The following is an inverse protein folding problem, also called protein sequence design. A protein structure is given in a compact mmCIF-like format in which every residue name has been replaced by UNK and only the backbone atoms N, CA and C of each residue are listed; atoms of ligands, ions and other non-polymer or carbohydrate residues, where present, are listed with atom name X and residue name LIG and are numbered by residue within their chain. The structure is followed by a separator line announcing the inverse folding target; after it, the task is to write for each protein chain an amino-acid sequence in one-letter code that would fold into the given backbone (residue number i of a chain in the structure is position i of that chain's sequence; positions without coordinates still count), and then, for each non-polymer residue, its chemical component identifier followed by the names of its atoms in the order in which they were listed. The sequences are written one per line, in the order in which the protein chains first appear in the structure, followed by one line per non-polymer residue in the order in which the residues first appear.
data_IF_259434264535
#
_entry.id   IF_259434264535
#
_cell.length_a   1.000
_cell.length_b   1.000
_cell.length_c   1.000
_cell.angle_alpha   90.00
_cell.angle_beta   90.00
_cell.angle_gamma   90.00
#
_symmetry.space_group_name_H-M   'P 1'
#
loop_
_entity.id
_entity.type
_entity.pdbx_description
1 polymer ?
#
# COMPACT_ATOMS: atom_id res chain seq x y z
N UNK A 1 -11.63 -16.81 -2.69
CA UNK A 1 -12.73 -16.25 -3.12
C UNK A 1 -14.26 -17.00 -3.02
N UNK A 2 -15.31 -16.73 -2.76
CA UNK A 2 -16.36 -17.38 -2.36
C UNK A 2 -17.24 -18.05 -4.17
N UNK A 3 -17.12 -19.21 -4.55
CA UNK A 3 -17.36 -19.32 -5.59
C UNK A 3 -18.45 -19.10 -6.13
N UNK A 4 -19.46 -18.42 -5.82
CA UNK A 4 -20.81 -17.92 -6.39
C UNK A 4 -21.03 -16.24 -6.48
N UNK A 5 -19.91 -15.74 -6.75
CA UNK A 5 -20.15 -14.31 -6.88
C UNK A 5 -20.33 -14.25 -8.93
N UNK A 6 -22.08 -13.99 -8.95
CA UNK A 6 -22.26 -13.78 -10.48
C UNK A 6 -21.72 -12.30 -10.57
N UNK A 7 -20.45 -12.61 -11.65
CA UNK A 7 -20.28 -11.53 -12.24
C UNK A 7 -20.95 -10.98 -13.52
N UNK A 8 -20.64 -9.78 -14.17
CA UNK A 8 -21.51 -9.53 -14.86
C UNK A 8 -20.58 -8.81 -16.05
N UNK A 9 -20.23 -8.76 -17.02
CA UNK A 9 -19.49 -8.40 -18.20
C UNK A 9 -19.85 -7.84 -19.73
N UNK A 10 -19.18 -7.04 -20.30
CA UNK A 10 -18.82 -6.01 -21.61
C UNK A 10 -18.00 -5.51 -22.18
N UNK A 11 -17.61 -5.98 -22.97
CA UNK A 11 -16.19 -5.37 -23.95
C UNK A 11 -16.89 -4.26 -24.73
N UNK A 12 -16.52 -3.01 -24.36
CA UNK A 12 -16.58 -1.96 -24.88
C UNK A 12 -15.12 -0.93 -25.57
N UNK A 13 -15.78 -0.61 -26.26
CA UNK A 13 -14.78 1.00 -26.81
C UNK A 13 -14.68 1.86 -25.93
N UNK A 14 -13.55 3.02 -25.86
CA UNK A 14 -13.16 4.20 -25.37
C UNK A 14 -14.38 4.97 -25.28
N UNK A 15 -14.65 5.04 -26.49
CA UNK A 15 -15.73 6.39 -26.64
C UNK A 15 -17.21 6.34 -25.94
N UNK A 16 -17.13 4.91 -25.74
CA UNK A 16 -18.28 4.12 -25.71
C UNK A 16 -18.60 4.21 -23.84
N UNK A 17 -17.26 3.89 -23.40
CA UNK A 17 -17.26 4.09 -21.77
C UNK A 17 -17.37 5.85 -21.50
N UNK A 18 -17.34 7.16 -22.12
CA UNK A 18 -18.19 8.25 -21.51
C UNK A 18 -19.71 8.02 -21.49
N UNK A 19 -20.18 7.10 -22.53
CA UNK A 19 -21.97 7.04 -22.67
C UNK A 19 -22.41 6.33 -21.25
N UNK A 20 -21.72 4.95 -20.96
CA UNK A 20 -21.56 3.98 -19.63
C UNK A 20 -21.29 5.30 -17.87
N UNK A 21 -20.70 6.02 -18.32
CA UNK A 21 -20.47 7.02 -17.25
C UNK A 21 -21.32 8.10 -17.11
N UNK A 22 -21.50 8.49 -18.13
CA UNK A 22 -22.71 9.61 -18.12
C UNK A 22 -24.56 8.75 -17.61
N UNK A 23 -24.50 7.46 -17.60
CA UNK A 23 -25.50 7.06 -17.43
C UNK A 23 -26.31 6.84 -18.82
N UNK A 24 -25.68 7.07 -19.90
CA UNK A 24 -26.81 7.49 -21.14
C UNK A 24 -26.85 6.26 -21.78
N UNK A 25 -26.20 5.12 -21.78
CA UNK A 25 -25.70 3.78 -22.35
C UNK A 25 -26.47 2.77 -21.92
N UNK A 26 -27.66 2.11 -22.40
CA UNK A 26 -28.52 0.68 -22.37
C UNK A 26 -27.36 -0.73 -22.14
N UNK A 27 -26.64 -0.86 -20.77
CA UNK A 27 -25.51 -2.44 -20.72
C UNK A 27 -26.48 -3.68 -21.38
N UNK A 28 -25.51 -4.20 -22.19
CA UNK A 28 -25.79 -5.77 -23.15
C UNK A 28 -24.80 -6.38 -22.12
N UNK A 29 -25.05 -6.75 -20.76
CA UNK A 29 -24.43 -7.35 -19.67
C UNK A 29 -24.81 -8.86 -19.91
N UNK A 30 -23.49 -9.45 -20.08
CA UNK A 30 -23.39 -11.48 -19.80
C UNK A 30 -23.32 -11.48 -18.79
N UNK A 31 -23.33 -12.37 -18.21
CA UNK A 31 -23.44 -13.19 -17.11
C UNK A 31 -21.90 -13.69 -17.44
N UNK A 32 -21.12 -13.82 -16.58
CA UNK A 32 -19.79 -13.86 -16.74
C UNK A 32 -19.38 -15.21 -14.87
N UNK A 33 -18.59 -15.93 -15.05
CA UNK A 33 -17.13 -16.19 -14.04
C UNK A 33 -15.89 -15.88 -14.12
N UNK A 34 -15.32 -15.81 -13.27
CA UNK A 34 -14.26 -15.49 -13.05
C UNK A 34 -13.26 -15.66 -13.94
N UNK A 35 -12.98 -17.05 -14.28
CA UNK A 35 -12.08 -18.34 -14.82
C UNK A 35 -12.21 -17.28 -16.24
N UNK A 36 -13.90 -17.47 -16.99
CA UNK A 36 -14.01 -17.01 -18.28
C UNK A 36 -13.62 -15.43 -18.57
N UNK A 37 -13.79 -14.62 -17.48
CA UNK A 37 -13.37 -13.06 -17.17
C UNK A 37 -11.13 -13.25 -17.55
N UNK A 38 -10.49 -14.04 -17.50
CA UNK A 38 -9.39 -14.01 -17.13
C UNK A 38 -9.17 -14.79 -18.58
N UNK A 39 -10.01 -15.44 -19.46
CA UNK A 39 -9.54 -15.68 -20.45
C UNK A 39 -10.14 -15.07 -21.75
N UNK A 40 -10.94 -13.91 -21.81
CA UNK A 40 -11.70 -12.96 -22.74
C UNK A 40 -10.50 -12.30 -22.86
N UNK A 41 -10.23 -11.93 -24.03
CA UNK A 41 -9.52 -11.07 -24.73
C UNK A 41 -10.39 -9.79 -24.83
N UNK A 42 -10.42 -8.83 -24.75
CA UNK A 42 -11.08 -7.51 -25.00
C UNK A 42 -10.48 -7.05 -26.32
N UNK A 43 -9.76 -7.70 -26.96
CA UNK A 43 -8.69 -7.00 -28.16
C UNK A 43 -8.31 -5.56 -27.93
N UNK A 44 -8.80 -4.80 -29.11
CA UNK A 44 -8.61 -3.62 -28.89
C UNK A 44 -9.86 -1.98 -28.12
N UNK A 45 -10.46 -2.69 -27.32
CA UNK A 45 -11.69 -2.62 -26.53
C UNK A 45 -11.16 -2.70 -25.13
N UNK A 46 -12.13 -2.10 -24.10
CA UNK A 46 -12.10 -2.86 -22.66
C UNK A 46 -13.35 -3.76 -21.90
N UNK A 47 -12.98 -4.64 -21.36
CA UNK A 47 -13.53 -5.39 -20.80
C UNK A 47 -14.41 -4.98 -19.11
N UNK A 48 -15.48 -4.76 -19.28
CA UNK A 48 -15.74 -3.38 -18.08
C UNK A 48 -16.34 -4.45 -17.26
N UNK A 49 -16.74 -4.52 -16.00
CA UNK A 49 -16.95 -5.89 -15.22
C UNK A 49 -17.80 -5.24 -13.83
N UNK A 50 -18.63 -5.93 -13.52
CA UNK A 50 -19.78 -5.44 -12.47
C UNK A 50 -19.65 -6.88 -11.60
N UNK A 51 -19.76 -6.49 -10.23
CA UNK A 51 -20.35 -7.51 -9.48
C UNK A 51 -21.68 -7.84 -8.72
N UNK A 52 -22.05 -8.92 -8.85
CA UNK A 52 -23.68 -9.56 -8.45
C UNK A 52 -23.82 -8.73 -7.07
N UNK A 53 -23.13 -8.38 -5.88
CA UNK A 53 -23.67 -7.92 -4.79
C UNK A 53 -24.13 -6.63 -4.97
N UNK A 54 -23.80 -5.97 -5.88
CA UNK A 54 -24.07 -4.45 -6.29
C UNK A 54 -25.96 -4.31 -6.72
N UNK A 55 -26.24 -4.94 -7.20
CA UNK A 55 -27.00 -4.94 -8.67
C UNK A 55 -28.26 -4.43 -7.80
N UNK A 56 -28.30 -5.15 -6.93
CA UNK A 56 -29.58 -3.87 -6.16
C UNK A 56 -29.04 -2.49 -5.29
N UNK A 57 -28.63 -2.10 -5.80
CA UNK A 57 -28.12 -1.00 -5.42
C UNK A 57 -27.23 0.28 -6.73
N UNK A 58 -27.23 -0.33 -7.95
CA UNK A 58 -27.22 0.18 -9.31
C UNK A 58 -26.35 1.52 -9.20
N UNK A 59 -25.25 1.27 -8.74
CA UNK A 59 -23.45 2.36 -9.41
C UNK A 59 -23.74 1.85 -10.50
N UNK A 60 -24.07 3.45 -11.63
CA UNK A 60 -23.91 2.93 -13.21
C UNK A 60 -22.77 2.47 -13.54
N UNK A 61 -21.12 2.86 -12.57
CA UNK A 61 -20.27 2.53 -12.76
C UNK A 61 -19.88 1.07 -12.86
N UNK A 62 -19.32 0.94 -13.66
CA UNK A 62 -17.81 -0.96 -13.43
C UNK A 62 -17.01 -0.41 -11.84
N UNK A 63 -17.38 -1.46 -11.28
CA UNK A 63 -16.28 -1.96 -10.33
C UNK A 63 -14.70 -1.77 -11.04
N UNK A 64 -14.74 -2.83 -12.12
CA UNK A 64 -13.50 -2.58 -12.95
C UNK A 64 -13.34 -2.66 -14.13
N UNK A 65 -12.54 -1.94 -14.83
CA UNK A 65 -11.83 -1.45 -15.94
C UNK A 65 -10.62 -2.24 -16.66
N UNK A 66 -11.04 -3.74 -17.10
CA UNK A 66 -9.69 -4.04 -18.19
C UNK A 66 -9.28 -4.39 -19.28
N UNK A 67 -7.89 -3.30 -19.45
CA UNK A 67 -7.40 -3.10 -20.44
C UNK A 67 -6.56 -4.36 -20.72
N UNK A 68 -6.39 -4.86 -22.08
CA UNK A 68 -5.27 -6.04 -22.77
C UNK A 68 -4.28 -5.85 -22.25
N UNK A 69 -3.34 -4.54 -22.39
CA UNK A 69 -2.01 -4.40 -21.44
C UNK A 69 -1.84 -3.41 -20.95
N UNK A 70 -0.30 -3.00 -19.97
CA UNK A 70 -0.14 -1.76 -19.29
C UNK A 70 -0.38 -0.65 -20.23
N UNK A 71 0.08 -0.81 -21.51
CA UNK A 71 0.84 0.30 -22.89
C UNK A 71 -0.98 0.68 -22.72
N UNK A 72 -2.03 -0.09 -22.96
CA UNK A 72 -3.48 0.12 -23.20
C UNK A 72 -3.78 1.10 -21.95
N UNK A 73 -3.62 0.31 -20.88
CA UNK A 73 -4.25 1.41 -19.77
C UNK A 73 -3.68 2.83 -20.22
N UNK A 74 -2.10 2.85 -19.89
CA UNK A 74 -1.51 4.43 -20.31
C UNK A 74 -2.48 5.06 -21.56
N UNK A 75 -3.02 4.08 -22.61
CA UNK A 75 -3.49 5.20 -23.69
C UNK A 75 -5.08 5.51 -22.90
N UNK A 76 -5.79 4.62 -21.73
CA UNK A 76 -7.03 5.10 -21.62
C UNK A 76 -7.26 6.75 -20.56
N UNK A 77 -5.69 6.17 -19.71
CA UNK A 77 -5.83 7.35 -18.74
C UNK A 77 -5.65 8.49 -19.56
N UNK A 78 -4.23 8.50 -20.39
CA UNK A 78 -4.72 9.73 -21.21
C UNK A 78 -5.37 10.03 -22.45
N UNK A 79 -6.51 9.44 -22.72
CA UNK A 79 -7.55 9.88 -22.98
C UNK A 79 -8.97 10.30 -21.97
N UNK A 80 -8.76 9.65 -20.93
CA UNK A 80 -9.63 9.88 -19.90
C UNK A 80 -9.29 11.02 -19.51
N UNK A 81 -7.84 11.52 -18.90
CA UNK A 81 -7.73 12.82 -18.41
C UNK A 81 -8.18 14.06 -19.80
N UNK A 82 -8.38 13.89 -20.60
CA UNK A 82 -8.85 14.72 -22.01
C UNK A 82 -9.68 14.97 -22.26
N UNK A 83 -11.04 13.86 -22.06
CA UNK A 83 -12.30 13.47 -22.58
C UNK A 83 -13.35 13.15 -21.48
N UNK A 84 -12.93 12.59 -20.72
CA UNK A 84 -14.01 12.62 -19.51
C UNK A 84 -14.13 13.76 -18.03
N UNK A 85 -14.63 14.68 -18.62
CA UNK A 85 -14.62 15.99 -17.56
C UNK A 85 -15.24 15.73 -16.53
N UNK A 86 -14.73 16.15 -14.81
CA UNK A 86 -15.29 16.18 -14.08
C UNK A 86 -16.00 14.96 -13.12
N UNK A 87 -15.40 13.88 -13.49
CA UNK A 87 -15.24 12.86 -13.00
C UNK A 87 -14.02 12.71 -11.69
N UNK A 88 -13.01 13.15 -12.47
CA UNK A 88 -11.68 13.31 -11.50
C UNK A 88 -10.76 12.22 -12.14
N UNK A 89 -9.80 11.66 -11.55
CA UNK A 89 -8.86 10.27 -12.05
C UNK A 89 -9.82 9.17 -12.29
N UNK A 90 -9.82 8.94 -13.18
CA UNK A 90 -10.55 7.74 -13.98
C UNK A 90 -10.64 5.90 -12.62
N UNK A 91 -9.23 5.86 -12.66
CA UNK A 91 -8.92 4.80 -11.56
C UNK A 91 -9.39 5.00 -9.92
N UNK A 92 -9.68 6.53 -9.57
CA UNK A 92 -9.99 6.56 -8.08
C UNK A 92 -11.63 6.22 -8.21
N UNK A 93 -12.65 6.14 -8.99
CA UNK A 93 -13.86 5.97 -9.14
C UNK A 93 -13.75 4.30 -9.86
N UNK A 94 -13.36 3.61 -10.42
CA UNK A 94 -13.80 2.20 -10.82
C UNK A 94 -12.01 1.65 -11.15
N UNK A 95 -11.47 0.55 -10.51
CA UNK A 95 -10.34 0.10 -10.65
C UNK A 95 -9.92 -0.40 -11.82
N UNK A 96 -8.56 0.32 -12.67
CA UNK A 96 -8.56 -0.29 -13.69
C UNK A 96 -6.82 -1.17 -13.71
N UNK A 97 -7.25 -2.26 -14.38
CA UNK A 97 -6.04 -3.03 -14.64
C UNK A 97 -6.03 -3.54 -15.52
N UNK A 98 -4.66 -4.39 -15.99
CA UNK A 98 -4.22 -5.26 -17.16
C UNK A 98 -4.76 -6.71 -17.33
N UNK A 99 -5.21 -7.21 -18.24
CA UNK A 99 -5.40 -8.99 -18.24
C UNK A 99 -4.65 -9.45 -17.50
N UNK A 100 -2.93 -9.53 -17.35
CA UNK A 100 -2.07 -9.73 -17.24
C UNK A 100 -2.36 -9.76 -15.21
N UNK A 101 -2.52 -8.43 -14.88
CA UNK A 101 -2.66 -8.04 -13.64
C UNK A 101 -3.95 -8.68 -12.92
N UNK A 102 -5.09 -9.07 -13.59
CA UNK A 102 -6.19 -9.50 -13.22
C UNK A 102 -6.24 -11.19 -13.21
N UNK A 103 -5.20 -11.61 -14.27
CA UNK A 103 -5.57 -12.96 -13.62
C UNK A 103 -3.97 -13.74 -12.74
N UNK A 104 -3.53 -12.42 -12.19
CA UNK A 104 -2.80 -12.47 -11.10
C UNK A 104 -3.32 -12.28 -9.43
N UNK A 105 -4.04 -11.54 -9.53
CA UNK A 105 -4.85 -11.17 -8.69
C UNK A 105 -5.92 -12.45 -7.87
N UNK A 106 -6.68 -13.20 -9.54
CA UNK A 106 -7.45 -14.11 -9.30
C UNK A 106 -6.90 -15.70 -8.63
N UNK A 107 -5.43 -15.58 -9.67
CA UNK A 107 -4.47 -17.27 -9.03
C UNK A 107 -3.89 -16.73 -7.43
N UNK A 108 -4.19 -15.68 -7.35
CA UNK A 108 -3.29 -15.50 -6.21
C UNK A 108 -3.99 -16.77 -4.80
N UNK A 109 -2.80 -17.26 -3.60
CA UNK A 109 -3.07 -18.07 -2.65
C UNK A 109 -2.59 -17.92 -1.66
N UNK A 110 -3.77 -17.63 -0.75
CA UNK A 110 -3.66 -17.06 0.73
C UNK A 110 -3.85 -17.98 1.88
N UNK A 111 -2.42 -18.13 1.45
CA UNK A 111 -1.93 -19.61 2.76
C UNK A 111 -0.78 -19.37 3.55
N UNK A 112 -0.92 -18.12 3.80
CA UNK A 112 0.44 -17.75 4.81
C UNK A 112 0.75 -17.45 6.38
N UNK A 113 1.15 -18.21 7.10
CA UNK A 113 1.18 -17.61 8.59
C UNK A 113 1.93 -16.44 8.96
N UNK A 114 0.96 -15.43 8.52
CA UNK A 114 1.44 -14.03 8.57
C UNK A 114 1.51 -13.99 10.39
N UNK A 115 0.79 -14.14 11.41
CA UNK A 115 0.42 -13.70 12.42
C UNK A 115 1.99 -14.31 13.34
N UNK A 116 2.64 -15.31 12.94
CA UNK A 116 4.45 -15.62 13.29
C UNK A 116 5.24 -14.96 13.20
N UNK A 117 4.91 -13.81 12.38
CA UNK A 117 5.84 -12.69 11.80
C UNK A 117 5.64 -11.82 12.13
N UNK A 118 4.47 -11.26 12.39
CA UNK A 118 3.99 -9.91 12.69
C UNK A 118 4.68 -8.78 13.50
N UNK A 119 5.36 -9.10 14.31
CA UNK A 119 6.06 -8.94 15.57
C UNK A 119 7.57 -8.35 14.34
N UNK A 120 8.00 -8.57 13.79
CA UNK A 120 8.85 -8.28 12.76
C UNK A 120 8.73 -7.95 11.38
N UNK A 121 7.22 -7.84 11.00
CA UNK A 121 6.50 -7.36 10.10
C UNK A 121 6.05 -5.75 10.48
N UNK A 122 5.75 -5.75 11.53
CA UNK A 122 5.29 -4.33 12.08
C UNK A 122 6.65 -3.52 12.87
N UNK A 123 7.81 -3.83 13.34
CA UNK A 123 8.43 -3.26 13.70
C UNK A 123 9.35 -3.05 12.51
N UNK A 124 9.53 -3.75 11.55
CA UNK A 124 10.23 -3.60 10.06
C UNK A 124 9.63 -2.49 9.41
N UNK A 125 8.28 -2.24 9.39
CA UNK A 125 7.47 -0.64 8.90
C UNK A 125 7.32 0.22 9.85
N UNK A 126 7.75 -0.02 10.66
CA UNK A 126 8.23 1.49 12.05
C UNK A 126 9.23 1.71 11.52
N UNK A 127 10.36 0.83 11.96
CA UNK A 127 11.64 1.07 11.50
C UNK A 127 11.88 1.72 9.72
N UNK A 128 11.50 1.39 9.06
CA UNK A 128 11.58 1.78 7.86
C UNK A 128 10.86 4.23 8.46
N UNK A 129 9.98 3.78 8.40
CA UNK A 129 9.05 5.13 8.73
C UNK A 129 10.01 6.15 9.92
N UNK A 130 10.99 5.53 11.01
CA UNK A 130 11.40 6.28 11.39
C UNK A 130 13.27 6.51 10.50
N UNK A 131 13.52 5.31 9.65
CA UNK A 131 14.33 5.97 8.66
C UNK A 131 14.64 6.83 8.08
N UNK A 132 13.22 7.24 7.41
CA UNK A 132 12.93 7.83 6.67
C UNK A 132 12.54 9.36 6.98
N UNK A 133 12.21 9.26 8.55
CA UNK A 133 11.88 11.00 9.09
C UNK A 133 13.23 11.07 9.54
N UNK A 134 13.96 10.22 9.67
CA UNK A 134 15.56 11.03 10.54
C UNK A 134 15.74 11.30 12.17
N UNK A 135 14.68 10.92 12.34
CA UNK A 135 14.47 11.63 13.54
C UNK A 135 14.25 10.74 15.02
N UNK A 136 14.48 9.36 15.00
CA UNK A 136 14.21 8.07 16.12
C UNK A 136 13.39 8.56 16.39
N UNK A 137 11.98 9.15 16.49
CA UNK A 137 11.05 9.43 17.28
C UNK A 137 9.72 7.98 17.01
N UNK A 138 9.77 7.18 18.07
CA UNK A 138 8.45 6.28 17.92
C UNK A 138 7.02 6.67 17.97
N UNK A 139 7.02 7.17 18.63
CA UNK A 139 5.74 8.10 18.80
C UNK A 139 5.36 9.00 17.34
N UNK A 140 5.99 9.85 16.84
CA UNK A 140 6.51 10.23 15.21
C UNK A 140 5.91 9.07 14.63
N UNK A 141 6.60 8.55 14.65
CA UNK A 141 6.60 7.07 13.63
C UNK A 141 5.48 6.61 13.68
N UNK A 142 4.61 6.20 14.57
CA UNK A 142 3.21 5.58 15.13
C UNK A 142 1.98 6.61 14.69
N UNK A 143 2.67 7.78 14.55
CA UNK A 143 1.21 8.55 14.06
C UNK A 143 1.64 8.92 13.21
N UNK A 144 3.11 8.49 12.38
CA UNK A 144 3.26 8.42 10.89
C UNK A 144 2.22 7.47 10.12
N UNK A 145 1.61 7.41 9.31
CA UNK A 145 0.97 6.94 8.34
C UNK A 145 1.88 5.56 7.55
N UNK A 146 1.70 4.36 8.60
CA UNK A 146 2.52 3.53 8.04
C UNK A 146 2.69 2.81 6.89
N UNK A 147 1.56 2.94 6.12
CA UNK A 147 0.96 2.54 4.65
C UNK A 147 2.00 3.44 3.59
N UNK A 148 3.01 4.40 3.82
CA UNK A 148 3.89 5.07 2.56
C UNK A 148 4.85 4.24 2.83
N UNK A 149 5.41 3.34 3.38
CA UNK A 149 6.26 2.32 3.43
C UNK A 149 6.74 1.81 2.40
N UNK A 150 7.83 1.02 1.99
CA UNK A 150 7.70 0.28 0.78
C UNK A 150 7.67 -1.45 1.43
N UNK A 151 8.29 -1.22 2.58
CA UNK A 151 8.15 -2.69 3.72
C UNK A 151 6.51 -3.04 3.85
N UNK A 152 5.40 -1.86 4.41
CA UNK A 152 4.07 -2.20 4.14
C UNK A 152 3.40 -2.47 2.70
N UNK A 153 4.48 -2.08 1.80
CA UNK A 153 3.38 -2.42 0.52
C UNK A 153 3.74 -3.93 0.03
N UNK A 154 5.31 -4.52 0.52
CA UNK A 154 5.73 -5.70 0.03
C UNK A 154 4.97 -6.84 1.31
N UNK A 155 4.67 -6.62 1.92
CA UNK A 155 4.29 -7.63 3.23
C UNK A 155 2.95 -7.41 2.97
N UNK A 156 1.96 -6.50 2.78
CA UNK A 156 0.75 -6.86 1.81
C UNK A 156 0.89 -7.60 0.52
N UNK A 157 1.72 -7.69 -0.46
CA UNK A 157 1.83 -7.98 -1.49
C UNK A 157 1.87 -9.83 -1.09
N UNK A 158 2.80 -9.81 -0.08
CA UNK A 158 2.92 -11.16 0.30
C UNK A 158 1.79 -11.69 0.98
N UNK A 159 0.90 -10.97 1.74
CA UNK A 159 -0.21 -11.66 3.06
C UNK A 159 -1.05 -11.92 1.90
N UNK A 160 -1.48 -11.24 0.73
CA UNK A 160 -2.51 -11.48 -0.12
C UNK A 160 -2.31 -12.44 -1.02
N UNK A 161 -1.20 -13.08 -1.20
CA UNK A 161 -0.96 -14.15 -1.83
C UNK A 161 -0.15 -14.23 -3.22
N UNK A 162 0.18 -12.53 -3.47
CA UNK A 162 1.04 -12.67 -5.16
C UNK A 162 2.26 -13.43 -4.84
N UNK A 163 2.79 -13.45 -6.54
CA UNK A 163 3.61 -14.37 -6.49
C UNK A 163 5.06 -13.52 -6.42
N UNK A 164 6.09 -13.90 -6.52
CA UNK A 164 7.41 -13.22 -6.78
C UNK A 164 7.48 -12.33 -7.61
N UNK A 165 7.76 -12.77 -8.88
CA UNK A 165 7.60 -11.50 -9.65
C UNK A 165 6.47 -9.97 -9.69
N UNK A 166 5.28 -10.19 -9.26
CA UNK A 166 4.20 -9.46 -9.17
C UNK A 166 4.72 -8.47 -7.89
N UNK A 167 5.61 -9.02 -7.09
CA UNK A 167 6.10 -8.35 -5.58
C UNK A 167 7.19 -7.80 -6.48
N UNK A 168 7.76 -8.06 -7.01
CA UNK A 168 9.02 -7.23 -8.15
C UNK A 168 8.21 -6.29 -8.94
N UNK A 169 6.63 -6.25 -9.27
CA UNK A 169 6.12 -4.76 -9.98
C UNK A 169 5.84 -3.96 -8.94
N UNK A 170 5.73 -4.66 -8.00
CA UNK A 170 5.05 -3.20 -6.32
C UNK A 170 6.80 -2.78 -6.05
N UNK A 171 7.68 -3.32 -6.12
CA UNK A 171 9.18 -2.66 -5.99
C UNK A 171 9.44 -1.24 -7.20
N UNK A 172 9.14 -1.52 -8.44
CA UNK A 172 9.30 -0.78 -9.49
C UNK A 172 8.44 0.37 -9.27
N UNK A 173 7.18 0.08 -9.15
CA UNK A 173 5.94 0.89 -8.85
C UNK A 173 5.99 1.50 -7.86
N UNK A 174 6.80 1.26 -6.94
CA UNK A 174 6.50 2.16 -5.58
C UNK A 174 8.13 3.36 -5.81
N UNK A 175 9.33 2.32 -6.27
CA UNK A 175 10.34 3.55 -6.35
C UNK A 175 10.12 4.33 -8.07
N UNK A 176 9.14 4.32 -8.39
CA UNK A 176 8.64 5.07 -9.78
C UNK A 176 8.01 6.23 -9.14
N UNK A 177 7.30 5.75 -7.97
CA UNK A 177 6.36 6.74 -7.25
C UNK A 177 7.37 8.84 -7.40
N UNK A 178 6.60 9.51 -7.93
CA UNK A 178 6.89 11.13 -7.42
C UNK A 178 7.60 11.50 -6.04
N UNK A 179 8.46 12.05 -5.62
CA UNK A 179 8.55 11.94 -3.78
C UNK A 179 9.20 13.66 -3.98
N UNK A 180 8.72 14.76 -3.12
CA UNK A 180 9.03 15.77 -2.72
C UNK A 180 10.84 15.88 -3.55
N UNK A 181 10.99 17.09 -3.68
CA UNK A 181 12.36 17.11 -3.92
C UNK A 181 12.90 17.99 -2.28
N UNK A 182 12.46 17.83 -1.18
CA UNK A 182 12.80 18.52 -0.20
C UNK A 182 13.46 17.33 0.49
N UNK A 183 13.11 15.98 0.94
CA UNK A 183 13.53 15.22 1.45
C UNK A 183 14.05 13.77 -0.05
N UNK A 184 15.49 13.78 -0.10
CA UNK A 184 16.28 13.14 -1.03
C UNK A 184 15.25 11.49 -0.80
N UNK A 185 14.72 11.07 -1.19
CA UNK A 185 14.09 10.08 -1.36
C UNK A 185 14.96 8.96 -1.21
N UNK A 186 15.65 8.07 -0.07
CA UNK A 186 16.91 7.17 -0.14
C UNK A 186 16.21 6.14 -1.04
N UNK A 187 16.72 5.93 -2.32
CA UNK A 187 16.51 4.81 -3.10
C UNK A 187 17.51 3.46 -2.14
N UNK A 188 18.59 3.84 -1.91
CA UNK A 188 19.27 2.74 -0.96
C UNK A 188 18.46 2.26 0.27
N UNK A 189 17.63 2.62 1.00
CA UNK A 189 16.92 2.49 1.58
C UNK A 189 15.24 1.54 1.36
N UNK A 190 14.90 2.21 0.64
CA UNK A 190 13.74 1.59 -0.12
C UNK A 190 14.41 0.08 -0.79
N UNK A 191 15.96 -0.23 -1.69
CA UNK A 191 16.15 -1.50 -1.75
C UNK A 191 16.80 -2.01 -0.67
N UNK A 192 17.09 -2.14 0.01
CA UNK A 192 17.68 -2.54 2.00
C UNK A 192 15.91 -3.04 2.37
N UNK A 193 14.85 -2.10 2.40
CA UNK A 193 13.70 -2.91 2.86
C UNK A 193 13.18 -3.96 1.92
N UNK A 194 13.26 -4.19 0.71
CA UNK A 194 12.37 -5.04 0.10
C UNK A 194 13.44 -6.50 0.16
N UNK A 195 15.30 -6.05 0.61
CA UNK A 195 16.23 -7.34 0.85
C UNK A 195 15.74 -7.84 2.14
N UNK A 196 15.15 -7.05 3.04
CA UNK A 196 14.62 -6.78 4.12
C UNK A 196 13.74 -8.00 4.72
N UNK A 197 12.43 -7.85 3.73
CA UNK A 197 11.30 -8.14 3.36
C UNK A 197 11.58 -9.64 3.06
N UNK A 198 12.43 -10.08 1.88
CA UNK A 198 12.54 -11.19 1.39
C UNK A 198 13.21 -12.17 2.08
N UNK A 199 14.48 -11.19 3.19
CA UNK A 199 14.73 -12.53 3.98
C UNK A 199 13.86 -12.98 5.28
N UNK A 200 13.12 -12.00 5.79
CA UNK A 200 12.07 -11.99 6.58
C UNK A 200 10.99 -13.64 6.05
N UNK A 201 10.36 -13.15 5.51
CA UNK A 201 9.16 -14.09 4.44
C UNK A 201 9.76 -14.97 3.88
N UNK A 202 10.74 -15.36 3.20
CA UNK A 202 11.93 -16.26 2.46
C UNK A 202 11.13 -16.14 1.15
N UNK A 203 11.40 -15.19 1.03
CA UNK A 203 10.69 -14.99 -0.89
C UNK A 203 11.93 -15.41 -1.59
N UNK A 204 12.08 -16.71 -2.10
CA UNK A 204 12.73 -16.35 -3.49
C UNK A 204 12.55 -15.49 -4.85
N UNK A 205 13.67 -14.09 -4.42
CA UNK A 205 13.36 -12.89 -5.29
C UNK A 205 14.67 -13.19 -5.69
N UNK A 206 15.49 -12.36 -7.05
CA UNK A 206 16.34 -12.88 -7.96
C UNK A 206 17.83 -12.89 -6.88
N UNK A 207 18.40 -13.51 -8.12
CA UNK A 207 19.81 -13.77 -7.57
C UNK A 207 20.92 -12.32 -7.46
N UNK A 208 21.34 -12.05 -6.02
CA UNK A 208 22.22 -10.75 -6.22
C UNK A 208 21.30 -9.34 -4.87
N UNK A 209 20.18 -9.69 -4.42
CA UNK A 209 20.04 -9.16 -3.14
C UNK A 209 20.34 -8.83 -2.00
N UNK A 210 20.20 -10.44 -1.65
CA UNK A 210 21.13 -10.18 -0.43
C UNK A 210 22.26 -10.81 -0.02
N UNK A 211 23.11 -10.75 0.94
CA UNK A 211 23.90 -11.52 1.61
C UNK A 211 23.48 -13.28 1.68
N UNK A 212 24.66 -14.20 1.08
CA UNK A 212 24.47 -15.34 1.59
C UNK A 212 24.52 -15.73 3.31
N UNK A 213 25.37 -15.50 4.09
CA UNK A 213 25.76 -14.67 5.17
C UNK A 213 23.97 -14.21 6.23
N UNK A 214 24.03 -13.08 5.61
CA UNK A 214 22.97 -12.75 6.50
C UNK A 214 21.32 -13.66 6.36
N UNK A 215 21.17 -13.94 5.05
CA UNK A 215 20.37 -15.21 4.63
C UNK A 215 20.48 -16.54 5.84
N UNK A 216 21.73 -17.00 5.52
CA UNK A 216 22.09 -18.43 6.97
C UNK A 216 21.75 -17.42 7.99
N UNK A 217 21.65 -16.33 8.34
CA UNK A 217 21.76 -15.97 10.07
C UNK A 217 20.05 -15.87 10.64
N UNK A 218 19.54 -15.55 9.30
CA UNK A 218 18.22 -15.25 9.45
C UNK A 218 17.22 -17.02 9.47
N UNK A 219 17.67 -17.86 8.53
CA UNK A 219 17.27 -18.77 8.40
C UNK A 219 17.42 -19.74 10.00
N UNK A 220 18.44 -19.43 10.34
CA UNK A 220 19.17 -19.98 11.90
C UNK A 220 18.28 -19.65 13.22
N UNK A 221 18.44 -18.41 12.75
CA UNK A 221 16.91 -17.76 13.97
C UNK A 221 15.59 -18.36 13.54
N UNK A 222 14.92 -18.59 12.49
CA UNK A 222 13.91 -19.05 12.13
C UNK A 222 13.80 -20.70 12.78
N UNK A 223 14.61 -21.04 12.40
CA UNK A 223 15.25 -22.52 12.78
C UNK A 223 14.86 -22.53 14.45
N UNK A 224 15.00 -21.60 15.28
CA UNK A 224 14.91 -21.34 16.95
C UNK A 224 16.28 -21.09 17.35
N UNK A 225 17.44 -21.20 16.85
CA UNK A 225 18.66 -20.83 16.99
C UNK A 225 18.50 -19.27 18.49
N UNK A 226 18.75 -19.43 19.18
CA UNK A 226 18.71 -18.56 20.17
C UNK A 226 19.79 -17.60 19.73
N UNK A 227 19.75 -16.20 19.61
CA UNK A 227 20.42 -14.77 19.09
C UNK A 227 21.38 -14.83 19.62
N UNK A 228 21.35 -15.22 21.47
CA UNK A 228 22.55 -15.04 21.96
C UNK A 228 23.42 -16.45 21.41
N UNK A 229 23.35 -17.29 21.09
CA UNK A 229 24.11 -18.51 20.41
C UNK A 229 24.68 -17.97 19.09
N UNK A 230 24.25 -17.08 18.40
CA UNK A 230 24.54 -16.19 17.06
C UNK A 230 25.38 -15.27 17.38
N UNK A 231 25.82 -14.77 18.32
CA UNK A 231 26.58 -13.82 18.38
C UNK A 231 27.70 -13.99 17.89
N UNK A 232 28.09 -15.00 18.15
CA UNK A 232 29.75 -15.46 17.67
C UNK A 232 30.00 -15.10 16.20
N UNK A 233 29.07 -15.55 15.53
CA UNK A 233 28.94 -15.90 13.86
C UNK A 233 29.09 -14.23 13.35
N UNK A 234 27.76 -13.57 14.27
CA UNK A 234 27.31 -12.43 13.82
C UNK A 234 28.51 -11.31 13.98
N UNK A 235 29.21 -11.35 15.33
CA UNK A 235 30.04 -10.59 15.34
C UNK A 235 31.90 -10.71 15.91
N UNK A 236 31.57 -11.48 15.19
CA UNK A 236 33.67 -11.81 15.64
C UNK A 236 34.12 -11.07 14.14
N UNK A 237 33.58 -11.07 13.37
CA UNK A 237 34.29 -9.95 12.22
C UNK A 237 34.87 -8.26 12.67
N UNK A 238 33.98 -8.20 13.81
CA UNK A 238 33.98 -7.17 14.76
C UNK A 238 34.99 -6.78 16.07
N UNK A 239 35.40 -8.08 16.17
CA UNK A 239 35.60 -8.49 17.68
C UNK A 239 36.78 -9.52 17.69
N UNK A 240 37.89 -9.36 18.51
CA UNK A 240 38.58 -10.01 18.88
C UNK A 240 38.38 -11.20 19.72
N UNK A 241 38.67 -12.29 19.50
CA UNK A 241 38.46 -13.50 20.30
C UNK A 241 38.26 -13.66 21.57
N UNK A 242 39.23 -12.41 22.19
CA UNK A 242 39.59 -12.00 23.75
C UNK A 242 38.54 -11.80 24.40
N UNK A 243 37.46 -10.87 23.51
CA UNK A 243 36.78 -9.53 24.03
C UNK A 243 35.32 -10.85 24.43
N UNK A 244 35.87 -11.66 25.43
CA UNK A 244 34.22 -12.02 26.09
C UNK A 244 33.00 -12.53 25.56
N UNK A 245 32.86 -12.54 23.93
CA UNK A 245 31.83 -13.28 22.99
C UNK A 245 30.74 -14.56 23.68
N UNK A 246 31.62 -15.45 24.09
CA UNK A 246 31.31 -16.64 24.49
C UNK A 246 30.44 -16.95 26.03
N UNK A 247 30.86 -15.75 26.68
CA UNK A 247 29.59 -15.91 27.50
C UNK A 247 28.75 -14.48 27.79
N UNK A 248 28.08 -14.05 26.20
CA UNK A 248 26.91 -13.18 26.69
C UNK A 248 26.00 -13.23 27.40
N UNK A 249 25.22 -14.75 27.53
CA UNK A 249 24.08 -14.51 28.14
C UNK A 249 24.27 -14.04 29.48
N UNK A 250 25.72 -14.31 30.14
CA UNK A 250 25.76 -14.54 31.39
C UNK A 250 26.05 -12.74 32.16
N UNK A 251 26.17 -11.80 30.76
CA UNK A 251 26.35 -10.10 31.47
C UNK A 251 25.21 -9.40 31.43
N UNK A 252 25.39 -8.72 32.69
CA UNK A 252 24.31 -7.91 33.11
C UNK A 252 23.64 -6.99 31.96
N UNK A 253 22.75 -6.30 32.20
CA UNK A 253 22.17 -5.45 31.39
C UNK A 253 22.84 -4.40 31.08
N UNK A 254 23.70 -3.91 32.06
CA UNK A 254 24.43 -2.72 32.13
C UNK A 254 25.83 -2.98 30.90
N UNK A 255 26.74 -4.29 31.38
CA UNK A 255 27.54 -5.17 30.95
C UNK A 255 27.33 -5.24 29.24
N UNK A 256 25.84 -5.55 28.63
CA UNK A 256 25.55 -5.59 27.41
C UNK A 256 25.57 -4.46 26.87
N UNK A 257 25.02 -3.27 27.42
CA UNK A 257 25.25 -1.79 26.79
C UNK A 257 26.57 -1.50 26.71
N UNK A 258 27.81 -1.69 27.88
CA UNK A 258 28.49 -1.34 27.45
C UNK A 258 29.60 -2.21 26.29
N UNK A 259 29.13 -3.76 26.09
CA UNK A 259 29.20 -4.29 25.03
C UNK A 259 28.91 -3.67 23.23
N UNK A 260 27.91 -2.76 23.54
CA UNK A 260 27.20 -2.67 22.67
C UNK A 260 28.15 -1.04 21.89
N UNK A 261 28.40 0.08 23.14
CA UNK A 261 29.10 0.93 22.72
C UNK A 261 30.54 0.81 22.14
N UNK A 262 31.21 -0.69 22.80
CA UNK A 262 32.48 -0.99 21.91
C UNK A 262 32.17 -1.43 20.98
N UNK A 263 31.30 -2.45 20.32
CA UNK A 263 31.00 -2.93 18.88
C UNK A 263 30.71 -2.15 17.88
N UNK A 264 29.48 -1.24 18.45
CA UNK A 264 29.06 -0.57 17.20
C UNK A 264 29.83 0.94 16.44
N UNK A 265 30.53 1.19 17.14
CA UNK A 265 31.96 2.29 16.71
C UNK A 265 32.41 1.00 15.55
N UNK A 266 33.00 -0.07 15.67
CA UNK A 266 33.88 -0.79 14.98
C UNK A 266 32.69 -1.26 13.41
N UNK A 267 31.49 -1.55 13.67
CA UNK A 267 31.04 -2.27 13.19
C UNK A 267 30.76 -1.46 11.73
N UNK A 268 30.72 0.51 12.60
CA UNK A 268 30.64 1.12 11.23
C UNK A 268 31.44 1.59 10.83
N UNK A 269 33.02 1.47 11.50
CA UNK A 269 34.16 2.06 10.91
C UNK A 269 34.85 0.54 9.62
N UNK A 270 34.09 -0.25 9.65
CA UNK A 270 34.27 -1.64 9.16
C UNK A 270 33.57 -1.48 7.46
N UNK A 271 33.29 -0.43 6.83
CA UNK A 271 32.48 -0.04 5.79
C UNK A 271 33.10 -0.18 4.57
N UNK A 272 34.52 -0.73 4.83
CA UNK A 272 35.40 -0.75 3.58
C UNK A 272 35.87 -2.63 3.60
N UNK A 273 35.81 -3.21 4.23
CA UNK A 273 36.01 -4.43 4.96
C UNK A 273 34.91 -5.75 4.48
N UNK A 274 33.53 -5.19 4.68
CA UNK A 274 32.47 -6.08 4.88
C UNK A 274 31.41 -5.09 3.85
N UNK A 275 30.76 -6.12 3.33
CA UNK A 275 28.94 -5.39 2.30
C UNK A 275 28.15 -4.52 3.75
N UNK A 276 28.06 -3.37 3.04
CA UNK A 276 26.93 -2.68 3.88
C UNK A 276 25.90 -2.96 4.88
N UNK A 277 25.44 -4.03 4.19
CA UNK A 277 24.11 -4.89 4.48
C UNK A 277 24.22 -5.75 5.42
N UNK A 278 25.63 -6.27 5.55
CA UNK A 278 26.26 -6.96 6.77
C UNK A 278 26.33 -6.30 7.90
N UNK A 279 27.09 -5.23 8.22
CA UNK A 279 27.45 -4.01 8.56
C UNK A 279 25.94 -3.74 9.27
N UNK A 280 25.08 -3.44 8.82
CA UNK A 280 23.57 -2.86 8.85
C UNK A 280 23.11 -4.14 9.69
N UNK A 281 22.84 -5.04 9.34
CA UNK A 281 22.55 -6.92 9.89
C UNK A 281 23.08 -6.49 11.07
N UNK A 282 24.74 -6.59 11.49
CA UNK A 282 25.37 -6.85 12.54
C UNK A 282 25.47 -5.79 14.05
N UNK A 283 24.86 -4.78 13.70
CA UNK A 283 24.40 -3.22 14.27
C UNK A 283 23.40 -3.75 14.91
N UNK A 284 22.51 -4.27 13.59
CA UNK A 284 20.76 -3.76 14.58
C UNK A 284 20.79 -5.49 15.07
N UNK A 285 21.43 -6.34 14.89
CA UNK A 285 21.75 -7.63 15.90
C UNK A 285 22.49 -7.42 16.93
N UNK A 286 23.67 -6.78 17.20
CA UNK A 286 23.77 -6.24 18.51
C UNK A 286 23.34 -5.62 19.49
N UNK A 287 22.42 -4.61 18.89
CA UNK A 287 21.15 -4.11 19.39
C UNK A 287 20.45 -4.74 20.09
N UNK A 288 19.47 -5.72 19.18
CA UNK A 288 18.49 -6.58 19.36
C UNK A 288 18.77 -7.54 20.65
N UNK A 289 20.46 -8.08 20.40
CA UNK A 289 21.05 -9.08 21.27
C UNK A 289 20.57 -8.46 22.80
N UNK A 290 21.05 -7.04 23.31
CA UNK A 290 20.71 -6.48 24.59
C UNK A 290 19.74 -6.82 25.34
N UNK A 291 18.23 -6.89 24.74
CA UNK A 291 17.01 -7.20 25.54
C UNK A 291 16.84 -6.05 26.77
N UNK A 292 16.65 -4.91 26.22
CA UNK A 292 14.90 -4.26 26.02
C UNK A 292 14.29 -3.67 25.20
N UNK A 293 12.88 -4.17 24.76
CA UNK A 293 12.51 -3.20 24.10
C UNK A 293 12.66 -2.38 22.52
N UNK A 294 11.79 -2.45 21.61
CA UNK A 294 12.63 -1.92 19.99
C UNK A 294 13.17 -0.19 20.92
N UNK A 295 11.74 0.38 21.28
CA UNK A 295 12.16 1.51 21.62
C UNK A 295 13.65 2.13 22.19
N UNK A 296 14.04 1.26 23.55
CA UNK A 296 15.54 1.22 23.74
C UNK A 296 16.49 0.66 22.93
N UNK A 297 16.28 -0.14 21.93
CA UNK A 297 17.28 -0.47 21.42
C UNK A 297 17.20 0.30 20.28
N UNK A 298 16.56 1.11 19.40
CA UNK A 298 16.44 2.15 18.42
C UNK A 298 17.05 3.20 19.31
N UNK A 299 17.32 4.01 20.21
CA UNK A 299 17.57 5.01 21.37
C UNK A 299 19.09 4.48 20.96
N UNK A 300 19.55 3.17 21.57
CA UNK A 300 21.20 2.52 21.13
C UNK A 300 21.33 3.20 19.73
N UNK A 301 20.90 2.70 18.85
CA UNK A 301 21.25 2.30 17.35
C UNK A 301 21.16 4.08 16.50
N UNK A 302 20.54 4.75 17.41
CA UNK A 302 20.17 6.14 16.36
C UNK A 302 21.45 6.70 16.17
N UNK A 303 22.59 6.49 16.79
CA UNK A 303 23.45 7.32 16.95
C UNK A 303 24.54 6.72 15.35
N UNK A 304 24.61 5.27 14.85
CA UNK A 304 25.37 4.74 14.29
C UNK A 304 24.32 4.64 12.89
N UNK A 305 22.77 4.48 12.99
CA UNK A 305 21.84 3.85 12.05
C UNK A 305 21.90 5.52 11.05
N UNK A 306 22.35 6.58 11.10
CA UNK A 306 22.78 7.50 10.18
C UNK A 306 23.73 7.60 9.43
N UNK A 307 24.84 6.30 9.54
CA UNK A 307 25.44 6.00 8.43
C UNK A 307 25.12 4.33 8.22
N UNK A 308 24.55 3.62 9.17
CA UNK A 308 23.76 2.43 8.77
C UNK A 308 22.40 2.30 8.00
N UNK A 309 21.69 3.28 7.54
CA UNK A 309 20.31 3.61 8.09
C UNK A 309 19.47 1.81 7.85
N UNK A 310 20.07 0.98 6.45
CA UNK A 310 19.55 -0.41 6.72
C UNK A 310 19.30 -1.28 8.00
N UNK A 311 20.12 -0.38 9.05
CA UNK A 311 20.27 -0.89 10.25
C UNK A 311 18.78 -0.97 11.16
N UNK A 312 17.90 -0.45 11.02
CA UNK A 312 16.42 -0.02 11.24
C UNK A 312 15.52 -0.95 10.74
N UNK A 313 16.08 -1.12 9.45
CA UNK A 313 14.89 -1.97 8.96
C UNK A 313 15.31 -3.62 9.39
N UNK A 314 16.92 -4.20 9.46
CA UNK A 314 16.71 -5.45 10.05
C UNK A 314 16.36 -5.23 11.75
N UNK A 315 16.40 -4.42 12.78
CA UNK A 315 16.47 -4.15 14.12
C UNK A 315 14.66 -4.12 13.80
N UNK A 316 14.41 -3.93 13.60
CA UNK A 316 12.75 -3.94 13.00
C UNK A 316 11.87 -5.38 12.74
N UNK A 317 12.78 -6.15 11.19
CA UNK A 317 12.42 -8.08 11.33
C UNK A 317 13.05 -8.51 12.34
N UNK A 318 14.27 -8.65 12.96
CA UNK A 318 14.60 -9.26 14.52
C UNK A 318 13.57 -9.39 15.32
N UNK A 319 12.48 -8.35 15.34
CA UNK A 319 11.77 -8.25 15.97
C UNK A 319 10.78 -9.61 15.92
N UNK A 320 10.61 -9.98 15.24
CA UNK A 320 9.86 -11.48 15.28
C UNK A 320 10.47 -12.92 16.34
N UNK A 321 11.73 -12.71 16.43
CA UNK A 321 12.35 -13.54 17.12
C UNK A 321 12.30 -13.02 18.91
N UNK A 322 11.16 -12.01 19.04
CA UNK A 322 11.06 -11.40 20.39
C UNK A 322 9.64 -11.45 20.63
N UNK A 323 8.93 -11.17 22.44
CA UNK A 323 8.11 -11.51 22.54
C UNK A 323 6.75 -11.07 21.73
N UNK A 324 5.94 -11.49 20.79
CA UNK A 324 5.26 -11.20 20.03
C UNK A 324 4.11 -10.31 21.03
N UNK A 325 4.09 -10.01 22.19
CA UNK A 325 2.40 -8.96 22.94
C UNK A 325 3.98 -7.71 22.45
N UNK A 326 5.26 -7.55 22.87
CA UNK A 326 5.49 -6.21 23.10
C UNK A 326 5.17 -5.39 21.68
N UNK A 327 5.65 -6.00 20.75
CA UNK A 327 5.90 -5.38 19.72
C UNK A 327 4.17 -4.83 19.02
N UNK A 328 3.30 -5.93 18.87
CA UNK A 328 2.52 -5.55 18.97
C UNK A 328 0.95 -4.79 19.65
N UNK A 329 1.66 -4.40 21.11
CA UNK A 329 1.16 -4.26 21.76
C UNK A 329 1.40 -2.28 21.94
N UNK A 330 2.91 -2.21 21.54
CA UNK A 330 3.51 -0.58 21.25
C UNK A 330 2.59 0.66 20.93
N UNK A 331 2.95 1.72 21.36
CA UNK A 331 1.69 2.76 21.53
C UNK A 331 0.35 2.98 21.47
N UNK A 332 -0.34 2.12 22.66
CA UNK A 332 -1.51 1.63 22.71
C UNK A 332 -2.22 0.80 22.00
N UNK A 333 -1.73 -0.42 21.49
CA UNK A 333 -1.77 -1.28 20.76
C UNK A 333 -1.90 -0.47 18.65
N UNK A 334 -0.77 0.42 18.16
CA UNK A 334 -0.40 0.91 17.25
C UNK A 334 -0.07 -0.24 16.30
N UNK A 335 0.63 -1.41 17.07
CA UNK A 335 1.06 -2.30 16.11
C UNK A 335 0.19 -3.43 15.64
N UNK A 336 -0.71 -3.54 16.58
CA UNK A 336 -2.36 -4.35 16.77
C UNK A 336 -2.77 -3.61 14.78
N UNK A 337 -2.72 -2.18 15.12
CA UNK A 337 -3.69 -1.46 14.00
C UNK A 337 -2.74 -1.33 12.48
N UNK A 338 -1.31 -1.32 12.72
CA UNK A 338 -0.69 -1.66 11.34
C UNK A 338 -0.88 -3.04 10.74
N UNK A 339 -0.61 -4.73 11.82
CA UNK A 339 -0.70 -5.77 11.37
C UNK A 339 -1.93 -5.83 11.18
N UNK A 340 -3.03 -5.82 11.63
CA UNK A 340 -4.68 -5.73 11.14
C UNK A 340 -4.76 -4.81 9.63
N UNK A 341 -4.17 -4.05 9.22
CA UNK A 341 -4.18 -2.70 8.26
C UNK A 341 -3.50 -4.38 7.37
N UNK A 342 -2.14 -4.58 7.22
CA UNK A 342 -1.48 -5.74 6.55
C UNK A 342 -2.10 -6.62 5.93
N UNK A 343 -2.86 -7.43 6.91
CA UNK A 343 -4.03 -8.47 6.57
C UNK A 343 -5.29 -8.52 6.23
N UNK A 344 -5.34 -6.59 6.01
CA UNK A 344 -7.04 -6.44 5.75
C UNK A 344 -7.02 -6.79 4.37
N UNK A 345 -8.42 -7.64 4.53
CA UNK A 345 -8.51 -8.28 3.09
C UNK A 345 -9.65 -7.17 2.39
N UNK A 346 -8.51 -6.78 1.05
CA UNK A 346 -9.49 -6.06 0.44
C UNK A 346 -9.59 -7.09 -0.83
N UNK A 347 -11.27 -6.84 -1.28
CA UNK A 347 -12.08 -6.94 -2.10
C UNK A 347 -11.96 -7.10 -3.61
N UNK A 348 -11.77 -7.14 -4.65
CA UNK A 348 -11.47 -7.08 -6.00
C UNK A 348 -12.44 -6.25 -6.33
N UNK A 349 -14.01 -6.78 -6.19
CA UNK A 349 -15.01 -5.99 -6.75
C UNK A 349 -15.25 -4.71 -5.76
N UNK A 350 -14.55 -4.17 -4.75
CA UNK A 350 -14.99 -3.25 -4.26
C UNK A 350 -14.53 -2.25 -4.96
N UNK A 351 -14.94 -1.09 -4.08
CA UNK A 351 -14.77 0.05 -4.44
C UNK A 351 -13.21 0.64 -4.60
N UNK A 352 -12.45 1.30 -5.00
CA UNK A 352 -10.72 1.28 -4.96
C UNK A 352 -10.81 2.32 -3.66
N UNK A 353 -9.69 1.75 -2.86
CA UNK A 353 -9.60 2.70 -1.59
C UNK A 353 -8.40 3.75 -1.98
N UNK A 354 -7.80 4.02 -3.43
CA UNK A 354 -6.78 5.05 -3.21
C UNK A 354 -7.48 5.71 -4.34
N UNK A 355 -6.83 7.70 -4.40
CA UNK A 355 -7.16 8.44 -5.55
C UNK A 355 -7.16 8.35 -6.41
N UNK A 356 -6.31 7.30 -6.75
CA UNK A 356 -5.46 6.87 -8.44
C UNK A 356 -4.79 6.11 -8.61
N UNK A 357 -4.27 5.13 -9.54
CA UNK A 357 -3.81 4.48 -10.16
C UNK A 357 -1.92 5.08 -10.28
N UNK A 358 -1.12 3.87 -10.21
CA UNK A 358 0.19 4.91 -10.53
C UNK A 358 0.33 4.86 -11.87
N UNK A 359 -0.61 4.33 -12.90
CA UNK A 359 -0.19 4.47 -14.29
C UNK A 359 -0.88 5.70 -14.76
N UNK A 360 -2.23 5.70 -13.97
CA UNK A 360 -2.86 6.87 -14.13
C UNK A 360 -1.79 8.44 -13.58
N UNK A 361 -1.01 7.88 -12.73
CA UNK A 361 -0.92 9.09 -12.35
C UNK A 361 0.78 9.49 -12.78
N UNK A 362 1.85 8.56 -13.71
CA UNK A 362 2.56 8.65 -14.53
C UNK A 362 1.94 9.62 -15.78
N UNK A 363 0.76 9.32 -16.63
CA UNK A 363 -0.11 10.28 -17.47
C UNK A 363 0.22 11.83 -16.81
N UNK A 364 -0.65 11.55 -16.02
CA UNK A 364 -0.74 13.28 -15.56
C UNK A 364 -0.17 13.97 -14.99
N UNK A 365 1.38 13.37 -14.40
CA UNK A 365 2.78 14.04 -14.22
C UNK A 365 3.04 14.59 -15.53
N UNK A 366 3.37 13.25 -16.53
CA UNK A 366 3.81 13.57 -17.92
C UNK A 366 3.52 15.01 -19.00
N UNK A 367 1.79 14.68 -19.08
CA UNK A 367 0.82 15.54 -19.81
C UNK A 367 0.83 17.09 -19.01
N UNK A 368 1.35 17.35 -17.77
CA UNK A 368 1.67 19.15 -17.09
C UNK A 368 0.16 19.27 -17.43
N UNK A 369 -0.51 18.55 -16.91
CA UNK A 369 -2.27 18.71 -16.91
C UNK A 369 -2.43 19.91 -15.37
N UNK A 370 -3.28 20.76 -15.48
CA UNK A 370 -3.90 21.32 -14.67
C UNK A 370 -4.89 20.56 -13.29
N UNK A 371 -5.08 19.32 -13.99
CA UNK A 371 -5.85 18.23 -13.34
C UNK A 371 -4.69 17.75 -11.89
N UNK A 372 -3.34 17.05 -12.45
CA UNK A 372 -2.06 17.21 -11.86
C UNK A 372 -1.88 18.07 -11.01
N UNK A 373 -1.72 19.53 -11.45
CA UNK A 373 -1.57 20.48 -10.23
C UNK A 373 -2.76 20.32 -9.10
N UNK A 374 -3.76 20.36 -9.42
CA UNK A 374 -4.82 19.87 -8.23
C UNK A 374 -4.73 19.35 -7.30
N UNK A 375 -4.48 17.79 -7.99
CA UNK A 375 -4.41 16.57 -7.24
C UNK A 375 -3.24 16.51 -5.80
N UNK A 376 -1.94 17.20 -6.78
CA UNK A 376 -1.14 17.20 -5.88
C UNK A 376 -0.70 18.45 -4.69
N UNK A 377 -2.09 19.48 -4.92
CA UNK A 377 -2.16 20.52 -3.58
C UNK A 377 -2.84 19.90 -2.91
N UNK A 378 -3.35 18.47 -2.44
CA UNK A 378 -3.92 17.85 -1.41
C UNK A 378 -2.90 17.35 -0.26
N UNK A 379 -2.81 17.44 0.57
CA UNK A 379 -1.59 17.33 1.30
C UNK A 379 -1.23 15.68 1.27
N UNK A 380 -2.10 14.87 0.61
CA UNK A 380 -1.97 13.25 0.41
C UNK A 380 -2.62 12.98 -0.26
N UNK A 381 -2.39 12.34 -1.12
CA UNK A 381 -3.01 11.21 -2.12
C UNK A 381 -2.19 9.35 -2.21
N UNK A 382 -3.61 8.93 -2.13
CA UNK A 382 -3.29 7.50 -2.45
C UNK A 382 -3.19 6.92 -4.09
N UNK A 383 -2.17 6.14 -3.78
CA UNK A 383 -2.11 5.74 -5.41
C UNK A 383 -1.99 4.11 -5.01
N UNK A 384 -2.98 3.48 -5.74
CA UNK A 384 -2.86 1.68 -5.68
C UNK A 384 -1.51 1.93 -6.80
N UNK A 385 -0.36 1.19 -6.59
CA UNK A 385 0.93 1.06 -7.23
C UNK A 385 0.64 -0.79 -7.49
N UNK A 386 -0.02 -1.16 -7.24
CA UNK A 386 -0.53 -2.96 -7.99
C UNK A 386 -1.82 -3.20 -7.37
N UNK A 387 -3.06 -3.88 -8.33
CA UNK A 387 -4.38 -4.13 -7.52
C UNK A 387 -4.14 -4.48 -6.30
N UNK A 388 -5.46 -3.78 -5.54
CA UNK A 388 -4.69 -4.04 -3.81
C UNK A 388 -3.80 -3.37 -3.22
N UNK A 389 -2.69 -2.96 -3.59
CA UNK A 389 -1.64 -2.33 -3.14
C UNK A 389 -1.88 -0.60 -2.98
N UNK A 390 -1.98 -0.17 -1.90
CA UNK A 390 -1.98 1.01 -1.85
C UNK A 390 -1.00 1.65 -0.67
N UNK A 391 -0.34 2.55 -1.45
CA UNK A 391 0.68 3.64 -0.79
C UNK A 391 0.10 5.15 -0.89
N UNK A 392 0.98 6.00 -0.55
CA UNK A 392 0.42 7.38 -0.50
C UNK A 392 2.10 8.19 -0.68
N UNK A 393 1.64 9.54 -1.49
CA UNK A 393 1.95 10.54 -1.62
C UNK A 393 1.77 11.94 -0.49
N UNK A 394 2.89 12.42 -0.35
CA UNK A 394 3.27 13.64 -0.07
C UNK A 394 2.79 14.70 -0.79
N UNK A 395 1.77 15.23 -1.04
CA UNK A 395 1.53 16.41 -2.25
C UNK A 395 2.22 17.54 -1.97
N UNK A 396 3.40 18.32 -2.86
CA UNK A 396 3.89 19.45 -3.03
C UNK A 396 2.67 20.45 -2.28
N UNK A 397 2.43 20.93 -1.34
CA UNK A 397 2.50 22.49 -0.89
C UNK A 397 3.25 23.34 -0.78
N UNK A 398 3.47 23.72 -2.18
CA UNK A 398 4.18 24.48 -3.03
C UNK A 398 3.91 26.24 -1.91
N UNK A 399 4.86 25.97 -0.98
CA UNK A 399 4.84 27.41 0.23
C UNK A 399 5.74 28.68 -0.64
N UNK A 400 5.23 28.41 -1.73
CA UNK A 400 5.39 29.55 -2.31
C UNK A 400 4.36 30.67 -2.15
N UNK A 401 4.36 31.49 -1.20
CA UNK A 401 3.77 33.13 -1.08
C UNK A 401 2.86 33.16 -1.96
N UNK A 402 1.88 32.59 -1.92
CA UNK A 402 0.58 33.21 -2.59
C UNK A 402 -0.24 34.25 -1.78
N UNK A 403 0.02 35.07 -1.87
CA UNK A 403 -0.86 36.64 -1.88
C UNK A 403 -2.03 36.13 -1.87
N UNK A 404 -2.68 36.15 -0.87
CA UNK A 404 -4.44 35.96 -0.67
C UNK A 404 -5.31 36.46 -1.84
N UNK A 405 -5.02 36.02 -2.73
CA UNK A 405 -6.08 36.03 -4.47
C UNK A 405 -6.96 34.69 -4.04
N UNK A 406 -8.04 35.16 -3.79
CA UNK A 406 -9.63 33.96 -3.51
C UNK A 406 -9.39 32.84 -4.44
N UNK A 407 -9.71 31.73 -3.81
CA UNK A 407 -9.93 30.79 -3.96
C UNK A 407 -11.16 30.38 -4.99
N UNK A 408 -11.52 31.25 -5.97
CA UNK A 408 -12.76 31.41 -6.67
C UNK A 408 -13.06 29.69 -7.56
N UNK A 409 -12.15 28.70 -7.69
CA UNK A 409 -12.95 27.74 -8.79
C UNK A 409 -13.19 26.67 -8.32
N UNK A 410 -12.73 26.20 -7.28
CA UNK A 410 -13.05 24.77 -6.11
C UNK A 410 -14.46 24.97 -5.67
N UNK A 411 -14.81 26.23 -4.84
CA UNK A 411 -16.19 26.22 -4.32
C UNK A 411 -17.50 26.00 -5.69
N UNK A 412 -16.92 26.81 -7.15
CA UNK A 412 -18.30 26.60 -7.90
C UNK A 412 -18.31 25.07 -8.51
N UNK A 413 -17.40 24.46 -8.26
CA UNK A 413 -17.53 23.13 -8.76
C UNK A 413 -18.50 22.08 -7.68
N UNK A 414 -18.13 22.53 -6.39
CA UNK A 414 -19.28 22.00 -5.16
C UNK A 414 -20.40 22.81 -5.82
N UNK A 415 -20.46 23.80 -5.25
CA UNK A 415 -21.99 24.34 -5.53
C UNK A 415 -22.64 24.30 -6.84
N UNK A 416 -21.85 23.94 -7.89
CA UNK A 416 -22.58 22.96 -9.63
C UNK A 416 -23.06 21.73 -8.94
N UNK A 417 -22.38 21.43 -7.96
CA UNK A 417 -22.57 19.79 -7.66
C UNK A 417 -23.93 19.35 -6.54
N UNK A 418 -23.64 20.66 -5.25
CA UNK A 418 -24.78 21.07 -4.83
C UNK A 418 -26.41 21.53 -5.58
N UNK A 419 -26.44 21.95 -6.50
CA UNK A 419 -27.00 22.75 -7.36
C UNK A 419 -27.67 21.53 -8.00
N UNK A 420 -27.01 20.29 -8.30
CA UNK A 420 -27.44 19.34 -8.97
C UNK A 420 -28.12 18.76 -8.30
N UNK A 421 -27.52 18.30 -7.42
CA UNK A 421 -28.43 17.41 -6.39
C UNK A 421 -29.35 17.81 -5.60
N UNK A 422 -29.46 19.59 -5.36
CA UNK A 422 -31.11 19.94 -5.10
C UNK A 422 -31.94 19.67 -6.07
N UNK A 423 -31.50 19.91 -7.46
CA UNK A 423 -32.71 20.10 -8.38
C UNK A 423 -33.45 18.35 -8.16
N UNK A 424 -31.84 17.61 -8.55
CA UNK A 424 -32.33 16.33 -8.50
C UNK A 424 -33.16 15.88 -7.19
N UNK A 425 -33.18 15.64 -6.07
CA UNK A 425 -34.18 15.87 -4.71
C UNK A 425 -35.70 17.09 -4.97
N UNK A 426 -35.45 18.40 -5.63
CA UNK A 426 -36.57 18.55 -6.09
C UNK A 426 -37.24 17.93 -7.16
N UNK A 427 -36.52 17.24 -8.45
CA UNK A 427 -37.30 16.33 -8.85
C UNK A 427 -38.41 15.12 -8.08
N UNK A 428 -37.45 14.33 -7.31
CA UNK A 428 -37.91 13.56 -6.42
C UNK A 428 -39.26 13.69 -5.73
N UNK A 429 -38.94 14.97 -4.93
CA UNK A 429 -40.03 15.34 -4.13
C UNK A 429 -41.53 16.16 -5.01
N UNK A 430 -41.30 16.37 -6.45
CA UNK A 430 -42.17 16.40 -7.46
C UNK A 430 -43.18 14.97 -7.87
N UNK A 431 -42.34 13.96 -7.71
CA UNK A 431 -42.93 12.43 -8.65
C UNK A 431 -43.34 12.28 -6.94
N UNK A 432 -43.21 12.61 -5.93
CA UNK A 432 -43.89 12.15 -4.99
C UNK A 432 -45.26 12.43 -4.39
N UNK A 433 -45.39 13.89 -4.75
CA UNK A 433 -46.50 14.24 -4.05
C UNK A 433 -47.14 14.56 -5.70
N UNK A 434 -47.13 13.89 -7.03
CA UNK A 434 -47.58 14.17 -7.92
C UNK A 434 -48.41 11.96 -7.91
N UNK A 435 -47.68 11.20 -7.11
CA UNK A 435 -48.41 9.87 -6.68
C UNK A 435 -49.23 9.63 -6.38
N UNK A 436 -49.46 10.96 -5.11
CA UNK A 436 -50.64 11.26 -4.43
C UNK A 436 -52.06 11.50 -4.86
N UNK A 437 -52.29 12.15 -5.99
CA UNK A 437 -53.25 12.74 -6.88
C UNK A 437 -54.30 11.96 -7.60
N UNK A 438 -53.47 10.62 -7.83
CA UNK A 438 -54.17 9.93 -8.99
C UNK A 438 -55.34 8.89 -7.96
N UNK A 439 -55.47 8.81 -6.97
CA UNK A 439 -55.95 8.17 -6.09
C UNK A 439 -57.29 8.03 -6.23
N UNK A 440 -57.66 9.27 -6.81
CA UNK A 440 -59.24 9.57 -6.48
C UNK A 440 -60.10 8.98 -7.19
N UNK A 441 -60.41 7.67 -6.97
CA UNK A 441 -61.45 6.63 -7.28
C UNK A 441 -62.73 7.53 -7.54
N UNK A 442 -63.66 7.30 -8.50
CA UNK A 442 -64.92 8.15 -8.70
C UNK A 442 -65.58 7.38 -8.17
N UNK A 443 -66.48 7.85 -7.74
CA UNK A 443 -67.42 7.68 -7.22
C UNK A 443 -68.91 7.75 -7.48
N UNK A 444 -69.08 6.02 -8.25
CA UNK A 444 -70.02 5.81 -8.91
C UNK A 444 -71.60 6.47 -8.18
N UNK A 445 -72.30 7.75 -9.02
CA UNK A 445 -73.80 8.15 -8.18
C UNK A 445 -74.77 6.71 -8.40
N UNK A 446 -75.53 6.74 -7.78
CA UNK A 446 -76.78 5.72 -7.54
C UNK A 446 -77.98 6.50 -7.96
N UNK A 447 -78.51 5.76 -9.63
CA UNK A 447 -79.90 6.47 -10.06
C UNK A 447 -81.07 7.13 -9.14
N UNK A 448 -81.41 7.87 -9.04
CA UNK A 448 -82.94 8.37 -7.98
C UNK A 448 -83.80 6.81 -8.11
N UNK A 449 -84.82 6.68 -7.13
CA UNK A 449 -85.76 5.36 -7.41
C UNK A 449 -86.76 6.24 -8.33
N UNK A 450 -87.72 4.76 -8.87
CA UNK A 450 -89.12 5.53 -9.18
C UNK A 450 -90.08 5.25 -8.49
#
# INVERSE_FOLDING_TARGET
MAADETLWSETIRREQLVELLDGRRDMRLRDADLLSLCNEDPGNGLLVVWSGRQRSRLSPLPQIIVARSRSALRDLHAWSASYVRGLGPLSGVARTISMEQLRTVVDRRRDREFWSLAPGAVGLVLCETIAQNGRGDFEAALNARPNITLSFALIRAWTLGYPPDAIAEVIDAYLSLPRDHEKEFDRGLARAAAEVVFALFDIDASPGLLLNSTKNWMAQLRAGRRAAGLIPDVLAPFVDAHDGLGNFEQLTPEQRVKFFDFVAPRIVAADEAHPRSENAFALAFAAFALRPGLEQQASLMSEYAVKLSAAWLWLGALQTFSRVSDMLTIGQGGGWRIAREIVRDEDLWGAPQCDLSIVELDVLLSAKTQIGGSLMRRQRVEVEIYPLITTAIRGTTSERGVSEGPERSFGRSLDLIGGRLNEALAMLKLLREGGDREGGSPRRRRPPPR
#
